data_IF_085562500232
#
_entry.id   IF_085562500232
#
_cell.length_a   1.000
_cell.length_b   1.000
_cell.length_c   1.000
_cell.angle_alpha   90.00
_cell.angle_beta   90.00
_cell.angle_gamma   90.00
#
_symmetry.space_group_name_H-M   'P 1'
#
loop_
_entity.id
_entity.type
_entity.pdbx_description
1 polymer ?
#
# COMPACT_ATOMS: atom_id res chain seq x y z
N UNK A 1 10.14 4.86 -26.29
CA UNK A 1 10.66 5.97 -26.30
C UNK A 1 12.38 6.25 -25.48
N UNK A 2 12.35 5.48 -24.53
CA UNK A 2 13.44 5.22 -23.73
C UNK A 2 14.73 3.74 -24.17
N UNK A 3 13.88 3.06 -25.46
CA UNK A 3 14.95 1.54 -25.70
C UNK A 3 14.97 0.62 -25.06
N UNK A 4 14.05 0.93 -23.91
CA UNK A 4 14.32 -0.12 -23.59
C UNK A 4 13.32 -1.25 -23.08
N UNK A 5 13.71 -2.33 -23.40
CA UNK A 5 12.16 -3.77 -23.34
C UNK A 5 11.61 -3.97 -22.01
N UNK A 6 10.49 -4.52 -22.13
CA UNK A 6 9.59 -4.64 -20.80
C UNK A 6 10.41 -5.50 -19.29
N UNK A 7 11.04 -6.22 -19.75
CA UNK A 7 11.51 -7.11 -18.53
C UNK A 7 12.57 -6.01 -18.03
N UNK A 8 13.74 -5.04 -18.24
CA UNK A 8 14.39 -4.24 -17.39
C UNK A 8 13.43 -3.14 -16.86
N UNK A 9 12.16 -2.75 -17.47
CA UNK A 9 11.22 -1.55 -16.61
C UNK A 9 10.44 -2.57 -15.61
N UNK A 10 10.24 -3.82 -15.85
CA UNK A 10 9.45 -4.68 -14.70
C UNK A 10 10.35 -4.88 -13.27
N UNK A 11 11.69 -5.44 -13.52
CA UNK A 11 12.76 -5.45 -12.68
C UNK A 11 13.13 -4.36 -11.84
N UNK A 12 12.98 -2.90 -12.22
CA UNK A 12 13.17 -1.23 -11.63
C UNK A 12 12.17 -1.92 -10.38
N UNK A 13 10.79 -1.62 -11.02
CA UNK A 13 9.85 -1.99 -10.07
C UNK A 13 9.53 -2.88 -9.28
N UNK A 14 9.94 -4.15 -9.38
CA UNK A 14 10.25 -5.48 -8.88
C UNK A 14 11.22 -4.68 -7.54
N UNK A 15 12.35 -4.46 -7.75
CA UNK A 15 13.70 -4.16 -6.66
C UNK A 15 13.27 -3.21 -6.14
N UNK A 16 12.46 -1.86 -6.69
CA UNK A 16 12.15 -1.13 -5.57
C UNK A 16 11.22 -1.46 -4.11
N UNK A 17 10.57 -2.63 -5.08
CA UNK A 17 9.40 -3.40 -3.75
C UNK A 17 10.02 -3.98 -2.74
N UNK A 18 11.40 -4.36 -3.29
CA UNK A 18 12.37 -5.25 -2.33
C UNK A 18 12.70 -4.63 -1.49
N UNK A 19 13.34 -3.23 -2.11
CA UNK A 19 13.86 -2.13 -0.98
C UNK A 19 13.27 -1.46 -0.26
N UNK A 20 11.78 -0.90 -0.76
CA UNK A 20 11.02 -0.88 0.07
C UNK A 20 10.53 -1.54 1.47
N UNK A 21 10.58 -3.00 1.12
CA UNK A 21 10.01 -3.73 2.01
C UNK A 21 10.92 -3.95 3.05
N UNK A 22 12.33 -4.21 2.77
CA UNK A 22 13.17 -4.53 3.60
C UNK A 22 13.90 -3.10 4.38
N UNK A 23 13.63 -1.73 3.69
CA UNK A 23 14.07 -0.59 4.87
C UNK A 23 12.94 0.03 5.75
N UNK A 24 11.63 -0.77 5.02
CA UNK A 24 10.27 -0.27 6.05
C UNK A 24 10.36 -0.34 7.49
N UNK A 25 10.81 -1.67 8.00
CA UNK A 25 11.25 -1.98 9.54
C UNK A 25 12.68 -1.14 9.99
N UNK A 26 13.27 -1.20 9.43
CA UNK A 26 14.41 -0.51 9.58
C UNK A 26 14.58 1.32 9.91
N UNK A 27 13.21 1.96 9.28
CA UNK A 27 13.14 3.40 9.38
C UNK A 27 12.10 3.28 10.27
N UNK A 28 11.53 2.46 11.16
CA UNK A 28 9.84 2.10 11.44
C UNK A 28 10.98 2.46 12.86
N UNK A 29 12.24 1.37 13.39
CA UNK A 29 12.78 2.00 14.47
C UNK A 29 13.48 2.77 14.66
N UNK A 30 14.17 3.19 13.17
CA UNK A 30 14.99 4.74 13.45
C UNK A 30 14.03 5.96 13.91
N UNK A 31 12.86 5.72 13.38
CA UNK A 31 11.58 6.71 13.82
C UNK A 31 11.85 7.03 15.45
N UNK A 32 11.78 5.89 16.27
CA UNK A 32 11.87 5.37 17.71
C UNK A 32 12.71 6.23 18.19
N UNK A 33 14.06 6.45 17.55
CA UNK A 33 15.42 7.13 18.25
C UNK A 33 15.36 8.20 17.66
N UNK A 34 15.47 8.99 16.40
CA UNK A 34 15.16 9.95 16.01
C UNK A 34 14.07 11.21 16.08
N UNK A 35 12.88 10.27 16.53
CA UNK A 35 11.32 11.01 16.37
C UNK A 35 10.77 10.61 15.04
N UNK A 36 9.17 10.82 15.32
CA UNK A 36 8.36 10.41 14.27
C UNK A 36 8.57 11.58 12.87
N UNK A 37 8.90 12.94 13.44
CA UNK A 37 8.32 14.20 12.74
C UNK A 37 9.99 14.25 12.16
N UNK A 38 10.75 14.00 12.73
CA UNK A 38 12.54 14.18 11.70
C UNK A 38 12.56 12.57 10.63
N UNK A 39 12.00 11.61 10.99
CA UNK A 39 12.40 10.59 9.95
C UNK A 39 10.99 11.01 8.60
N UNK A 40 9.66 11.45 8.99
CA UNK A 40 8.66 11.56 8.32
C UNK A 40 9.45 12.72 7.11
N UNK A 41 9.80 13.70 7.55
CA UNK A 41 10.51 14.95 6.18
C UNK A 41 11.78 14.05 5.85
N UNK A 42 12.57 13.17 6.66
CA UNK A 42 14.10 12.69 5.47
C UNK A 42 13.01 11.97 4.89
N UNK A 43 11.52 10.98 4.86
CA UNK A 43 11.68 10.64 3.56
C UNK A 43 10.66 11.15 2.54
N UNK A 44 9.42 12.59 3.07
CA UNK A 44 9.63 13.21 2.22
C UNK A 44 10.26 14.39 1.11
N UNK A 45 11.52 14.91 1.84
CA UNK A 45 12.27 15.53 1.22
C UNK A 45 13.51 14.23 0.63
N UNK A 46 13.42 13.03 1.06
CA UNK A 46 14.33 12.15 0.10
C UNK A 46 13.13 11.45 -0.72
N UNK A 47 11.72 11.74 -1.11
CA UNK A 47 11.28 11.25 -1.76
C UNK A 47 10.60 12.04 -3.09
N UNK A 48 11.05 13.65 -2.53
CA UNK A 48 11.64 14.61 -3.66
C UNK A 48 12.90 14.54 -4.51
N UNK A 49 14.02 14.74 -3.75
CA UNK A 49 15.29 14.52 -4.29
C UNK A 49 15.44 13.10 -4.64
N UNK A 50 14.75 12.08 -4.71
CA UNK A 50 14.86 11.07 -5.57
C UNK A 50 14.20 10.96 -6.41
N UNK A 51 12.81 11.69 -6.87
CA UNK A 51 12.14 11.63 -7.86
C UNK A 51 12.97 12.51 -8.78
N UNK A 52 13.73 13.76 -8.58
CA UNK A 52 14.37 14.89 -9.23
C UNK A 52 15.09 13.66 -9.65
N UNK A 53 16.40 13.13 -8.68
CA UNK A 53 17.26 12.34 -9.26
C UNK A 53 17.04 11.29 -10.50
N UNK A 54 16.08 10.48 -10.27
CA UNK A 54 15.10 9.54 -11.18
C UNK A 54 14.78 10.27 -12.35
N UNK A 55 14.39 11.28 -12.42
CA UNK A 55 13.75 12.32 -13.76
C UNK A 55 14.88 12.73 -14.59
N UNK A 56 15.84 13.47 -13.51
CA UNK A 56 17.38 13.37 -14.68
C UNK A 56 17.92 12.68 -15.06
N UNK A 57 18.10 11.31 -14.49
CA UNK A 57 18.37 10.58 -15.56
C UNK A 57 17.27 9.41 -16.49
N UNK A 58 16.62 9.98 -16.37
CA UNK A 58 14.89 9.49 -17.58
C UNK A 58 15.63 10.80 -18.55
N UNK A 59 15.65 12.35 -18.26
CA UNK A 59 16.01 13.04 -19.16
C UNK A 59 16.99 13.31 -20.41
N UNK A 60 17.70 12.34 -19.35
CA UNK A 60 19.25 12.05 -20.27
C UNK A 60 19.50 10.67 -20.85
N UNK A 61 18.09 10.07 -20.78
CA UNK A 61 17.91 8.99 -21.56
C UNK A 61 16.96 9.22 -23.31
N UNK A 62 16.32 9.96 -22.67
CA UNK A 62 15.38 10.90 -23.67
C UNK A 62 16.49 12.15 -24.48
N UNK A 63 17.00 12.51 -24.04
CA UNK A 63 18.06 13.46 -24.95
C UNK A 63 19.23 12.44 -25.69
N UNK A 64 18.93 11.31 -25.06
CA UNK A 64 20.18 10.61 -25.83
C UNK A 64 21.67 10.40 -25.46
N UNK A 65 21.72 11.26 -24.28
CA UNK A 65 22.99 11.44 -23.65
C UNK A 65 23.53 9.72 -22.78
N UNK A 66 22.20 9.23 -22.47
CA UNK A 66 22.70 7.78 -21.76
C UNK A 66 21.32 7.13 -22.59
N UNK A 67 22.95 5.72 -23.20
CA UNK A 67 21.57 4.43 -23.83
C UNK A 67 22.11 3.47 -23.14
N UNK A 68 20.94 2.45 -23.66
CA UNK A 68 21.32 0.99 -23.38
C UNK A 68 21.81 0.51 -21.96
N UNK A 69 22.20 -0.33 -21.72
CA UNK A 69 23.25 -0.76 -20.36
C UNK A 69 23.13 0.50 -19.31
N UNK A 70 24.35 1.31 -19.61
CA UNK A 70 24.03 2.65 -18.99
C UNK A 70 23.45 3.27 -18.22
N UNK A 71 22.09 3.76 -19.06
CA UNK A 71 20.96 4.37 -19.02
C UNK A 71 20.22 2.85 -17.62
N UNK A 72 20.11 1.99 -18.10
CA UNK A 72 19.18 1.32 -17.45
C UNK A 72 19.89 1.15 -15.80
N UNK A 73 21.37 0.90 -15.63
CA UNK A 73 22.03 0.44 -14.52
C UNK A 73 22.05 2.01 -13.43
N UNK A 74 22.31 3.69 -14.40
CA UNK A 74 22.17 4.24 -13.83
C UNK A 74 20.33 4.62 -13.04
N UNK A 75 19.54 4.05 -14.01
CA UNK A 75 17.85 4.09 -13.28
C UNK A 75 17.67 3.26 -12.28
N UNK A 76 18.07 2.00 -12.39
CA UNK A 76 18.32 1.06 -10.81
C UNK A 76 18.90 1.80 -10.07
N UNK A 77 20.13 2.58 -10.18
CA UNK A 77 21.05 3.24 -8.92
C UNK A 77 20.05 3.90 -8.45
N UNK A 78 19.11 5.23 -9.53
CA UNK A 78 18.23 6.39 -8.57
C UNK A 78 16.90 6.03 -8.33
N UNK A 79 16.33 4.72 -8.77
CA UNK A 79 15.16 4.47 -8.21
C UNK A 79 15.43 3.75 -6.50
N UNK A 80 16.43 2.97 -6.88
CA UNK A 80 16.88 1.62 -5.73
C UNK A 80 17.35 3.02 -4.56
N UNK A 81 18.32 4.19 -4.35
CA UNK A 81 18.43 5.44 -3.66
C UNK A 81 17.01 5.61 -3.89
N UNK A 82 16.19 5.93 -4.36
CA UNK A 82 14.98 7.21 -4.02
C UNK A 82 14.39 6.07 -3.17
N UNK A 83 13.94 4.82 -3.40
CA UNK A 83 13.20 3.67 -2.87
C UNK A 83 13.85 3.52 -1.34
N UNK A 84 14.88 3.88 -0.70
CA UNK A 84 15.15 3.09 0.22
C UNK A 84 15.09 4.43 1.08
N UNK A 85 15.57 5.41 0.99
CA UNK A 85 14.82 6.86 1.27
C UNK A 85 13.30 7.29 1.54
N UNK A 86 12.77 7.35 0.17
CA UNK A 86 11.16 7.77 0.99
C UNK A 86 10.58 6.40 1.66
N UNK A 87 10.61 5.08 1.76
CA UNK A 87 10.47 4.05 2.46
C UNK A 87 10.25 4.70 3.94
N UNK A 88 10.86 6.17 4.50
CA UNK A 88 10.82 6.22 5.83
C UNK A 88 9.66 7.16 6.30
N UNK A 89 8.78 7.78 5.46
CA UNK A 89 7.72 8.50 5.16
C UNK A 89 6.00 7.70 5.93
N UNK A 90 6.18 6.58 5.61
CA UNK A 90 4.98 5.72 5.71
C UNK A 90 5.22 5.10 7.27
N UNK A 91 6.13 4.32 7.65
CA UNK A 91 6.09 3.77 9.02
C UNK A 91 5.83 5.12 10.05
N UNK A 92 6.94 5.82 10.28
CA UNK A 92 6.87 7.00 10.80
C UNK A 92 5.58 7.79 11.09
N UNK A 93 4.57 8.26 10.26
CA UNK A 93 3.51 8.39 9.86
C UNK A 93 2.37 7.63 10.85
N UNK A 94 2.47 6.30 10.52
CA UNK A 94 1.66 5.16 10.76
C UNK A 94 2.42 5.36 12.16
N UNK A 95 3.43 5.58 12.97
CA UNK A 95 3.75 5.48 14.22
C UNK A 95 3.39 6.45 14.94
N UNK A 96 3.52 8.05 14.33
CA UNK A 96 2.99 8.88 15.15
C UNK A 96 1.74 9.06 15.04
N UNK A 97 0.88 8.18 13.95
CA UNK A 97 -0.53 8.39 14.00
C UNK A 97 -0.72 7.42 15.67
N UNK A 98 -0.45 5.89 15.99
CA UNK A 98 -0.54 5.66 16.84
C UNK A 98 0.09 6.37 18.16
N UNK A 99 0.90 7.28 18.10
CA UNK A 99 1.34 8.14 19.01
C UNK A 99 0.65 9.03 19.94
N UNK A 100 -0.42 9.66 18.73
CA UNK A 100 -1.40 11.05 19.02
C UNK A 100 -2.82 10.38 18.89
N UNK A 101 -2.85 8.86 19.24
CA UNK A 101 -4.49 8.40 19.28
C UNK A 101 -4.56 7.53 20.45
N UNK A 102 -5.82 7.15 20.85
CA UNK A 102 -6.01 6.49 21.77
C UNK A 102 -6.29 5.01 21.44
N UNK A 103 -6.16 4.23 22.34
CA UNK A 103 -6.30 2.95 21.69
C UNK A 103 -8.08 2.70 21.02
N UNK A 104 -9.09 3.39 22.34
CA UNK A 104 -10.30 3.10 21.24
C UNK A 104 -10.59 3.96 19.66
N UNK A 105 -9.69 5.22 19.39
CA UNK A 105 -9.30 6.16 18.25
C UNK A 105 -8.93 5.87 17.54
N UNK A 106 -8.13 4.66 17.94
CA UNK A 106 -6.65 4.06 16.47
C UNK A 106 -7.09 3.90 15.49
N UNK A 107 -8.25 3.30 15.39
CA UNK A 107 -8.68 2.58 14.26
C UNK A 107 -9.43 4.13 13.04
N UNK A 108 -9.89 5.07 13.77
CA UNK A 108 -10.38 6.14 13.14
C UNK A 108 -9.02 7.11 13.04
N UNK A 109 -8.24 7.06 13.75
CA UNK A 109 -6.69 7.78 13.30
C UNK A 109 -5.90 7.27 11.94
N UNK A 110 -5.82 5.56 12.04
CA UNK A 110 -5.14 5.03 10.97
C UNK A 110 -6.41 5.43 9.53
N UNK A 111 -7.93 5.33 9.88
CA UNK A 111 -8.60 5.05 8.69
C UNK A 111 -8.31 6.73 8.28
N UNK A 112 -8.40 7.55 9.04
CA UNK A 112 -7.89 9.47 8.40
C UNK A 112 -6.79 8.91 7.67
N UNK A 113 -5.74 8.28 7.80
CA UNK A 113 -4.55 8.24 6.92
C UNK A 113 -4.92 7.10 5.64
N UNK A 114 -5.48 6.08 5.85
CA UNK A 114 -6.12 5.64 4.56
C UNK A 114 -6.87 6.26 3.36
N UNK A 115 -7.87 7.19 4.17
CA UNK A 115 -8.96 8.45 3.22
C UNK A 115 -7.75 9.47 2.62
N UNK A 116 -6.94 9.81 3.26
CA UNK A 116 -5.86 10.82 2.63
C UNK A 116 -5.19 9.86 1.43
N UNK A 117 -4.56 8.11 1.73
CA UNK A 117 -3.78 8.02 0.56
C UNK A 117 -4.99 7.89 -0.68
N UNK A 118 -6.49 6.92 -0.39
CA UNK A 118 -7.24 6.95 -1.07
C UNK A 118 -7.65 8.06 -2.12
N UNK A 119 -7.41 9.66 -1.72
CA UNK A 119 -7.98 10.46 -2.50
C UNK A 119 -6.47 11.26 -3.27
N UNK A 120 -5.50 10.58 -2.83
CA UNK A 120 -4.16 10.19 -3.59
C UNK A 120 -4.31 9.60 -4.49
N UNK A 121 -5.02 8.63 -4.42
CA UNK A 121 -5.14 6.97 -5.54
C UNK A 121 -6.28 8.03 -6.96
N UNK A 122 -6.98 8.79 -5.99
CA UNK A 122 -8.03 9.71 -6.89
C UNK A 122 -7.93 10.52 -7.87
N UNK A 123 -6.46 11.73 -7.31
CA UNK A 123 -6.08 12.63 -8.25
C UNK A 123 -5.21 12.40 -8.57
N UNK A 124 -4.41 11.18 -8.41
CA UNK A 124 -2.83 10.79 -8.96
C UNK A 124 -3.41 10.70 -10.98
N UNK A 125 -4.48 9.91 -11.55
CA UNK A 125 -4.70 9.41 -12.59
C UNK A 125 -5.10 11.35 -13.21
N UNK A 126 -5.73 12.06 -12.75
CA UNK A 126 -5.54 13.31 -12.88
C UNK A 126 -4.52 13.88 -13.23
N UNK A 127 -3.28 14.17 -12.43
CA UNK A 127 -2.41 14.40 -12.59
C UNK A 127 -1.32 14.06 -13.63
N UNK A 128 -1.59 12.86 -13.90
CA UNK A 128 -0.83 11.82 -15.01
C UNK A 128 -1.49 12.70 -16.54
N UNK A 129 -2.40 13.25 -16.47
CA UNK A 129 -2.93 13.40 -18.02
C UNK A 129 -2.03 14.95 -18.23
N UNK A 130 -1.44 15.70 -17.61
CA UNK A 130 -0.46 16.73 -17.55
C UNK A 130 0.67 15.84 -18.48
N UNK A 131 0.92 14.80 -18.86
CA UNK A 131 1.83 14.39 -19.84
C UNK A 131 1.47 14.45 -21.23
N UNK A 132 0.41 15.29 -21.25
CA UNK A 132 -0.05 15.90 -23.16
C UNK A 132 1.17 17.02 -23.27
N UNK A 133 1.38 17.95 -21.93
CA UNK A 133 2.36 18.96 -22.13
C UNK A 133 3.84 18.70 -21.79
N UNK A 134 4.30 17.71 -21.72
CA UNK A 134 5.79 16.71 -21.27
C UNK A 134 5.82 15.56 -20.67
N UNK A 135 5.74 14.53 -21.16
CA UNK A 135 6.47 13.33 -20.27
C UNK A 135 6.79 13.31 -19.15
N UNK A 136 7.26 13.87 -18.69
CA UNK A 136 8.32 14.33 -17.30
C UNK A 136 7.68 14.89 -16.68
N UNK A 137 6.48 16.25 -16.90
CA UNK A 137 6.20 17.49 -16.26
C UNK A 137 5.30 16.45 -14.73
N UNK A 138 4.50 15.62 -14.74
CA UNK A 138 3.65 14.82 -13.27
C UNK A 138 5.04 14.54 -12.87
N UNK A 139 6.01 13.94 -13.11
CA UNK A 139 6.93 13.30 -12.24
C UNK A 139 7.96 14.96 -11.89
N UNK A 140 7.71 15.74 -12.42
CA UNK A 140 8.15 16.96 -11.64
C UNK A 140 7.81 17.88 -10.73
N UNK A 141 5.99 17.45 -11.31
CA UNK A 141 4.69 18.01 -10.08
C UNK A 141 4.81 17.20 -9.01
N UNK A 142 5.11 16.17 -9.23
CA UNK A 142 4.97 14.91 -7.91
C UNK A 142 6.64 15.55 -7.13
N UNK A 143 7.29 15.61 -7.65
CA UNK A 143 8.69 16.45 -6.79
C UNK A 143 8.71 17.75 -5.78
N UNK A 144 8.14 18.10 -5.99
CA UNK A 144 7.42 19.50 -5.96
C UNK A 144 6.69 19.95 -4.62
N UNK A 145 5.57 18.64 -5.02
CA UNK A 145 4.63 18.82 -3.91
C UNK A 145 4.95 17.75 -2.90
N UNK A 146 6.06 16.56 -3.24
CA UNK A 146 6.54 15.86 -1.91
C UNK A 146 7.41 16.77 -1.22
N UNK A 147 7.92 17.93 -1.49
CA UNK A 147 9.15 19.19 -1.42
C UNK A 147 7.91 20.11 -0.33
N UNK A 148 7.03 20.62 -0.58
CA UNK A 148 6.08 21.55 0.26
C UNK A 148 5.30 20.77 1.22
N UNK A 149 5.14 19.48 0.83
CA UNK A 149 4.27 18.28 2.10
C UNK A 149 5.76 18.03 3.22
N UNK A 150 6.99 17.76 2.56
CA UNK A 150 8.52 18.13 3.65
C UNK A 150 7.94 19.44 4.72
N UNK A 151 8.19 20.55 3.81
CA UNK A 151 7.73 21.91 4.59
C UNK A 151 7.06 22.33 5.25
N UNK A 152 5.80 21.64 4.60
CA UNK A 152 4.37 21.53 5.75
C UNK A 152 4.51 21.07 6.45
N UNK A 153 5.32 19.75 6.86
CA UNK A 153 5.01 18.51 7.77
C UNK A 153 6.22 19.45 8.64
N UNK A 154 7.27 19.94 8.14
CA UNK A 154 8.35 20.40 9.61
C UNK A 154 7.74 21.58 9.83
N UNK A 155 6.96 22.93 9.38
CA UNK A 155 6.35 24.25 9.78
C UNK A 155 5.28 23.74 10.69
N UNK A 156 4.67 22.99 10.68
CA UNK A 156 2.95 22.50 10.99
C UNK A 156 2.45 21.52 12.22
N UNK A 157 3.78 20.30 11.43
CA UNK A 157 3.28 18.97 12.69
C UNK A 157 3.85 19.00 13.69
N UNK A 158 3.17 19.10 14.90
CA UNK A 158 4.18 19.32 16.22
C UNK A 158 4.76 18.08 16.13
N UNK A 159 5.91 18.02 17.38
CA UNK A 159 6.70 16.75 18.04
C UNK A 159 5.75 15.68 18.35
N UNK A 160 6.04 14.36 18.30
CA UNK A 160 4.97 13.53 18.86
C UNK A 160 4.62 13.94 20.46
N UNK A 161 3.96 13.81 21.10
CA UNK A 161 3.84 13.55 22.74
C UNK A 161 4.52 12.58 23.66
N UNK A 162 4.88 11.68 23.04
CA UNK A 162 5.69 11.40 23.52
C UNK A 162 6.65 11.25 23.99
N UNK A 163 7.10 11.47 25.50
CA UNK A 163 8.47 11.90 25.92
C UNK A 163 9.42 10.85 25.90
N UNK A 164 9.70 10.21 24.79
CA UNK A 164 11.19 9.59 24.77
C UNK A 164 12.21 9.50 25.63
N UNK A 165 12.38 8.87 26.67
CA UNK A 165 13.81 8.82 27.08
C UNK A 165 14.78 8.91 25.74
N UNK A 166 15.76 9.14 25.85
CA UNK A 166 16.75 9.70 25.40
C UNK A 166 17.60 8.21 25.37
N UNK A 167 16.83 7.27 24.57
CA UNK A 167 17.38 5.95 24.72
C UNK A 167 18.05 5.97 23.66
N UNK A 168 19.80 5.47 23.72
CA UNK A 168 20.91 5.65 23.08
C UNK A 168 20.72 4.25 21.83
N UNK A 169 19.36 3.67 22.18
CA UNK A 169 19.56 2.05 21.89
C UNK A 169 18.23 2.50 21.03
N UNK A 170 17.94 1.69 19.52
CA UNK A 170 17.30 1.41 18.74
C UNK A 170 15.91 0.57 19.49
N UNK A 171 14.76 0.86 19.49
CA UNK A 171 13.41 0.31 20.02
C UNK A 171 13.88 -1.54 19.92
N UNK A 172 13.10 -1.86 20.34
CA UNK A 172 13.00 -3.48 20.48
C UNK A 172 12.85 -3.82 18.65
N UNK A 173 13.31 -4.93 18.86
CA UNK A 173 13.20 -5.47 17.37
C UNK A 173 12.27 -6.80 17.36
N UNK A 174 10.89 -6.29 16.73
CA UNK A 174 10.14 -7.40 16.88
C UNK A 174 10.33 -7.96 14.92
N UNK A 175 10.00 -9.42 15.29
CA UNK A 175 10.34 -10.31 14.53
C UNK A 175 9.15 -10.60 13.71
N UNK A 176 8.79 -10.58 11.99
CA UNK A 176 7.83 -10.82 11.40
C UNK A 176 6.83 -12.22 11.68
N UNK A 177 7.60 -12.64 12.80
CA UNK A 177 6.58 -14.17 13.12
C UNK A 177 6.45 -14.28 14.67
N UNK A 178 6.24 -12.82 15.22
CA UNK A 178 5.89 -12.87 16.58
C UNK A 178 4.83 -13.07 16.51
N UNK A 179 4.39 -13.90 17.36
CA UNK A 179 2.37 -14.69 17.26
C UNK A 179 1.66 -13.27 18.07
N UNK A 180 2.12 -12.12 18.41
CA UNK A 180 1.06 -11.32 18.56
C UNK A 180 0.80 -10.23 17.60
N UNK A 181 2.03 -10.06 16.41
CA UNK A 181 1.38 -9.39 15.11
C UNK A 181 1.28 -10.53 14.23
N UNK A 182 1.78 -11.75 14.00
CA UNK A 182 1.31 -12.81 13.37
C UNK A 182 -0.42 -12.47 12.67
N UNK A 183 -0.30 -12.87 13.00
CA UNK A 183 -2.34 -12.72 12.26
C UNK A 183 -2.75 -11.53 11.62
N UNK A 184 -2.00 -10.54 12.09
CA UNK A 184 -1.91 -9.22 11.36
C UNK A 184 -1.04 -8.88 10.22
N UNK A 185 -0.12 -9.33 10.40
CA UNK A 185 1.12 -9.43 9.14
C UNK A 185 0.04 -10.28 7.82
N UNK A 186 0.24 -11.83 8.14
CA UNK A 186 -1.02 -12.21 7.17
C UNK A 186 -1.94 -12.09 6.62
N UNK A 187 -2.70 -11.38 7.54
CA UNK A 187 -3.86 -10.33 6.69
C UNK A 187 -3.56 -9.50 5.94
N UNK A 188 -2.58 -8.68 6.32
CA UNK A 188 -1.69 -7.23 5.70
C UNK A 188 -1.21 -7.76 4.10
N UNK A 189 -0.16 -8.74 4.58
CA UNK A 189 0.52 -9.29 3.19
C UNK A 189 -0.08 -10.10 2.12
N UNK A 190 -1.28 -10.66 2.70
CA UNK A 190 -2.61 -11.18 1.25
C UNK A 190 -3.96 -10.06 1.12
N UNK A 191 -3.91 -9.44 1.81
CA UNK A 191 -4.40 -8.20 1.40
C UNK A 191 -3.95 -7.24 0.62
N UNK A 192 -3.16 -6.61 0.14
CA UNK A 192 -2.22 -6.23 -0.36
C UNK A 192 -1.92 -7.43 -1.78
N UNK A 193 -1.56 -8.35 -1.74
CA UNK A 193 -1.17 -8.92 -2.31
C UNK A 193 -2.28 -9.35 -3.82
N UNK A 194 -3.69 -9.79 -3.13
CA UNK A 194 -4.86 -9.75 -3.59
C UNK A 194 -5.36 -8.59 -4.39
N UNK A 195 -4.98 -7.36 -3.74
CA UNK A 195 -5.08 -6.22 -4.12
C UNK A 195 -4.38 -6.15 -5.22
N UNK A 196 -3.12 -6.33 -5.39
CA UNK A 196 -2.31 -5.85 -6.07
C UNK A 196 -2.07 -7.03 -7.74
N UNK A 197 -2.58 -8.31 -7.64
CA UNK A 197 -3.50 -9.46 -8.25
C UNK A 197 -4.43 -8.28 -9.02
N UNK A 198 -5.68 -7.97 -8.45
CA UNK A 198 -6.52 -7.10 -9.39
C UNK A 198 -6.29 -6.29 -10.17
N UNK A 199 -5.36 -5.64 -9.80
CA UNK A 199 -4.61 -4.27 -10.04
C UNK A 199 -3.79 -4.58 -11.68
N UNK A 200 -3.02 -5.42 -11.42
CA UNK A 200 -2.73 -6.19 -12.79
C UNK A 200 -3.23 -6.98 -13.70
N UNK A 201 -4.70 -7.57 -13.72
CA UNK A 201 -4.78 -8.66 -13.93
C UNK A 201 -6.19 -8.36 -14.73
N UNK A 202 -6.89 -7.31 -13.78
CA UNK A 202 -8.22 -6.84 -14.06
C UNK A 202 -8.72 -6.13 -15.50
N UNK A 203 -7.83 -5.41 -15.59
CA UNK A 203 -7.61 -5.19 -17.05
C UNK A 203 -8.01 -6.00 -18.19
N UNK A 204 -7.10 -7.44 -18.31
CA UNK A 204 -7.41 -8.46 -19.03
C UNK A 204 -8.21 -9.25 -18.85
N UNK A 205 -9.46 -8.99 -17.60
CA UNK A 205 -10.37 -9.76 -17.43
C UNK A 205 -11.11 -9.14 -18.22
N UNK A 206 -11.21 -7.53 -18.10
CA UNK A 206 -12.71 -6.88 -18.72
C UNK A 206 -12.53 -7.07 -20.34
N UNK A 207 -11.53 -7.16 -20.78
CA UNK A 207 -11.04 -7.26 -22.29
C UNK A 207 -10.88 -8.22 -22.75
N UNK A 208 -10.92 -9.30 -22.06
CA UNK A 208 -11.15 -11.07 -22.08
C UNK A 208 -13.02 -11.04 -21.98
N UNK A 209 -13.40 -10.55 -21.20
CA UNK A 209 -14.81 -11.30 -21.29
C UNK A 209 -15.63 -10.64 -21.53
N UNK A 210 -15.34 -9.21 -22.13
CA UNK A 210 -16.52 -8.91 -22.81
C UNK A 210 -16.08 -8.17 -24.15
N UNK A 211 -14.49 -8.65 -24.80
CA UNK A 211 -14.48 -8.60 -26.40
C UNK A 211 -14.26 -7.12 -26.58
N UNK A 212 -13.37 -6.37 -25.55
CA UNK A 212 -13.43 -5.11 -25.47
C UNK A 212 -12.10 -4.45 -26.43
N UNK A 213 -12.07 -3.08 -27.23
CA UNK A 213 -10.51 -3.10 -27.58
C UNK A 213 -10.02 -2.64 -26.47
N UNK A 214 -8.48 -2.27 -26.57
CA UNK A 214 -7.62 -1.65 -25.43
C UNK A 214 -8.76 -0.34 -25.13
N UNK A 215 -8.73 0.27 -25.79
CA UNK A 215 -9.47 1.84 -25.78
C UNK A 215 -10.15 1.83 -24.82
N UNK A 216 -11.41 1.15 -25.21
CA UNK A 216 -12.72 0.57 -24.49
C UNK A 216 -12.37 0.19 -22.82
N UNK A 217 -11.49 -0.87 -22.68
CA UNK A 217 -10.85 -1.52 -21.32
C UNK A 217 -10.71 -0.37 -20.69
N UNK A 218 -9.54 0.68 -20.99
CA UNK A 218 -8.98 1.98 -20.40
C UNK A 218 -10.54 2.71 -19.43
N UNK A 219 -11.25 2.82 -20.19
CA UNK A 219 -12.54 3.69 -19.69
C UNK A 219 -13.36 3.07 -19.32
N UNK A 220 -13.74 1.75 -19.48
CA UNK A 220 -14.10 0.64 -18.57
C UNK A 220 -13.13 0.83 -17.09
N UNK A 221 -12.26 -0.02 -17.33
CA UNK A 221 -11.62 -0.30 -15.99
C UNK A 221 -11.43 0.94 -15.35
N UNK A 222 -11.32 2.42 -15.77
CA UNK A 222 -11.06 3.25 -14.98
C UNK A 222 -12.41 3.64 -13.80
N UNK A 223 -13.42 3.70 -14.66
CA UNK A 223 -14.24 3.78 -14.06
C UNK A 223 -14.92 2.95 -12.64
N UNK A 224 -14.36 1.54 -12.83
CA UNK A 224 -14.24 0.92 -12.18
C UNK A 224 -13.74 0.62 -11.12
N UNK A 225 -12.31 1.50 -11.24
CA UNK A 225 -11.16 1.91 -10.08
C UNK A 225 -11.85 3.05 -9.07
N UNK A 226 -12.31 4.50 -10.08
CA UNK A 226 -12.81 5.06 -9.52
C UNK A 226 -14.02 4.58 -8.29
N UNK A 227 -14.89 3.87 -8.68
CA UNK A 227 -15.58 3.25 -8.07
C UNK A 227 -15.39 2.72 -6.72
N UNK A 228 -14.69 1.51 -6.95
CA UNK A 228 -13.07 1.42 -5.87
C UNK A 228 -12.79 2.09 -5.08
N UNK A 229 -12.56 3.22 -5.16
CA UNK A 229 -11.81 4.08 -4.40
C UNK A 229 -12.52 4.72 -3.63
N UNK A 230 -14.05 5.62 -4.21
CA UNK A 230 -15.12 6.33 -4.00
C UNK A 230 -15.49 5.24 -2.56
N UNK A 231 -15.86 3.89 -2.72
CA UNK A 231 -16.25 2.90 -2.41
C UNK A 231 -15.38 2.58 -1.01
N UNK A 232 -14.27 2.37 -1.00
CA UNK A 232 -12.88 2.72 -0.07
C UNK A 232 -13.04 3.71 0.59
N UNK A 233 -13.26 5.27 0.11
CA UNK A 233 -13.39 6.43 1.06
C UNK A 233 -14.56 6.47 1.58
N UNK A 234 -15.55 6.03 1.12
CA UNK A 234 -16.87 5.60 1.88
C UNK A 234 -16.92 4.93 2.88
N UNK A 235 -16.44 3.65 2.99
CA UNK A 235 -15.94 3.15 3.86
C UNK A 235 -15.21 3.61 5.38
N UNK A 236 -14.17 3.98 4.82
CA UNK A 236 -13.15 5.06 5.55
C UNK A 236 -14.19 6.63 6.44
N UNK A 237 -14.88 7.01 5.93
CA UNK A 237 -15.60 8.32 6.22
C UNK A 237 -16.88 7.75 6.90
N UNK A 238 -17.26 6.57 7.31
CA UNK A 238 -18.81 6.24 7.36
C UNK A 238 -18.36 5.03 8.48
N UNK A 239 -18.04 4.03 8.32
CA UNK A 239 -17.98 2.30 8.58
C UNK A 239 -16.72 3.19 9.74
N UNK A 240 -15.89 2.96 9.58
CA UNK A 240 -14.70 3.39 10.35
C UNK A 240 -14.43 4.66 11.54
N UNK A 241 -15.01 5.84 10.45
CA UNK A 241 -14.96 6.36 11.61
C UNK A 241 -16.48 6.77 12.06
N UNK A 242 -17.37 6.53 12.21
CA UNK A 242 -18.85 6.39 12.95
C UNK A 242 -19.42 5.38 13.93
N UNK A 243 -18.37 4.15 13.59
CA UNK A 243 -18.74 2.87 13.94
C UNK A 243 -17.59 2.76 14.92
N UNK A 244 -17.51 2.01 16.44
CA UNK A 244 -16.80 1.73 17.72
C UNK A 244 -16.51 0.36 17.28
N UNK A 245 -16.25 -0.24 16.55
CA UNK A 245 -15.92 -1.61 16.45
C UNK A 245 -14.39 -2.02 16.43
N UNK A 246 -14.35 -2.90 17.29
CA UNK A 246 -12.76 -3.37 17.77
C UNK A 246 -11.93 -3.62 16.61
N UNK A 247 -10.97 -3.15 16.13
CA UNK A 247 -9.58 -3.78 15.21
C UNK A 247 -10.00 -4.78 14.45
N UNK A 248 -10.01 -6.00 15.32
CA UNK A 248 -10.04 -7.51 14.85
C UNK A 248 -10.99 -7.86 14.50
N UNK A 249 -12.38 -7.42 15.04
CA UNK A 249 -13.70 -7.86 14.19
C UNK A 249 -13.88 -6.72 13.09
N UNK A 250 -13.46 -5.65 12.98
CA UNK A 250 -13.70 -4.64 11.33
C UNK A 250 -12.63 -6.00 10.55
N UNK A 251 -11.86 -6.45 10.77
CA UNK A 251 -11.19 -7.40 9.84
C UNK A 251 -11.66 -8.48 9.98
N UNK A 252 -12.44 -9.30 10.76
CA UNK A 252 -13.41 -10.40 10.60
C UNK A 252 -14.49 -10.02 9.52
N UNK A 253 -15.06 -8.74 9.72
CA UNK A 253 -16.20 -8.09 8.11
C UNK A 253 -15.36 -8.36 7.24
N UNK A 254 -14.22 -8.02 6.86
CA UNK A 254 -13.56 -7.40 5.60
C UNK A 254 -13.37 -8.33 5.15
N UNK A 255 -13.20 -9.82 5.70
CA UNK A 255 -12.06 -10.92 4.88
C UNK A 255 -13.58 -11.51 4.41
N UNK A 256 -14.71 -11.95 4.27
CA UNK A 256 -15.52 -12.44 3.83
C UNK A 256 -15.86 -11.70 2.75
N UNK A 257 -16.29 -10.06 2.91
CA UNK A 257 -16.59 -9.31 1.97
C UNK A 257 -15.27 -9.21 0.85
N UNK A 258 -14.10 -9.47 1.02
CA UNK A 258 -13.05 -9.78 -0.09
C UNK A 258 -12.96 -10.99 -0.24
N UNK A 259 -13.43 -12.18 0.07
CA UNK A 259 -13.72 -13.26 -0.62
C UNK A 259 -14.82 -13.40 -1.54
N UNK A 260 -15.69 -12.53 -1.02
CA UNK A 260 -17.16 -12.67 -2.31
C UNK A 260 -16.31 -11.70 -3.25
N UNK A 261 -15.93 -10.66 -3.00
CA UNK A 261 -15.27 -9.98 -4.50
C UNK A 261 -14.80 -10.31 -5.41
N UNK A 262 -13.97 -11.51 -4.82
CA UNK A 262 -13.04 -12.23 -5.52
C UNK A 262 -14.00 -13.43 -6.16
N UNK A 263 -14.87 -13.91 -5.25
CA UNK A 263 -15.88 -15.30 -6.04
C UNK A 263 -16.69 -14.47 -7.07
N UNK A 264 -16.83 -12.82 -7.06
CA UNK A 264 -17.75 -12.63 -7.93
C UNK A 264 -16.82 -12.48 -9.17
N UNK A 265 -15.96 -11.77 -9.31
CA UNK A 265 -14.59 -11.91 -9.88
C UNK A 265 -14.11 -12.99 -10.93
N UNK A 266 -14.36 -14.37 -10.11
CA UNK A 266 -14.12 -15.21 -10.77
C UNK A 266 -15.33 -15.80 -11.68
N UNK A 267 -17.00 -15.73 -10.96
CA UNK A 267 -17.74 -16.45 -11.37
C UNK A 267 -19.04 -15.51 -12.34
N UNK A 268 -18.20 -14.63 -12.92
CA UNK A 268 -19.21 -13.24 -13.62
C UNK A 268 -18.52 -13.12 -14.38
N UNK A 269 -18.93 -12.52 -15.91
CA UNK A 269 -18.01 -12.27 -16.81
C UNK A 269 -19.13 -10.55 -17.58
N UNK A 270 -19.94 -10.39 -16.57
CA UNK A 270 -20.70 -8.84 -17.08
C UNK A 270 -20.00 -7.48 -16.58
N UNK A 271 -19.71 -6.44 -17.68
CA UNK A 271 -19.43 -5.73 -16.95
C UNK A 271 -19.85 -4.82 -15.90
N UNK A 272 -21.24 -5.21 -15.69
CA UNK A 272 -22.13 -4.37 -14.35
C UNK A 272 -21.54 -5.65 -12.85
N UNK A 273 -20.97 -6.54 -13.11
CA UNK A 273 -20.93 -7.93 -11.60
C UNK A 273 -19.64 -7.40 -11.64
N UNK A 274 -18.74 -7.30 -12.33
CA UNK A 274 -17.16 -6.84 -12.51
C UNK A 274 -16.85 -5.83 -11.61
N UNK A 275 -17.30 -4.22 -12.41
CA UNK A 275 -17.44 -3.54 -11.70
C UNK A 275 -18.02 -3.16 -10.28
N UNK A 276 -19.11 -3.97 -10.07
CA UNK A 276 -19.71 -4.13 -8.85
C UNK A 276 -18.55 -4.89 -7.81
N UNK A 277 -18.25 -6.26 -8.08
CA UNK A 277 -16.85 -6.86 -7.40
C UNK A 277 -15.78 -5.89 -7.39
N UNK A 278 -15.01 -4.96 -7.76
CA UNK A 278 -13.95 -4.32 -7.87
C UNK A 278 -14.94 -2.85 -6.54
N UNK A 279 -16.51 -2.61 -6.68
CA UNK A 279 -16.58 -1.69 -5.98
C UNK A 279 -16.50 -2.36 -4.14
N UNK A 280 -17.16 -3.81 -4.45
CA UNK A 280 -16.79 -4.10 -3.16
C UNK A 280 -15.45 -4.45 -2.43
N UNK A 281 -14.69 -4.85 -3.26
CA UNK A 281 -13.30 -5.04 -3.03
C UNK A 281 -12.47 -3.76 -2.43
N UNK A 282 -13.11 -2.27 -2.85
CA UNK A 282 -12.24 -1.16 -2.72
C UNK A 282 -13.43 -1.17 -1.58
N UNK A 283 -14.86 -1.21 -0.94
CA UNK A 283 -15.02 -1.22 0.27
C UNK A 283 -14.27 -1.37 1.72
N UNK A 284 -14.54 -3.08 1.39
CA UNK A 284 -13.56 -4.38 1.94
C UNK A 284 -12.58 -3.64 2.42
N UNK A 285 -11.14 -3.48 1.84
CA UNK A 285 -9.98 -2.66 1.68
C UNK A 285 -10.29 -1.15 2.41
N UNK A 286 -11.18 -0.41 2.15
CA UNK A 286 -11.36 0.80 3.00
C UNK A 286 -11.83 0.34 4.47
N UNK A 287 -12.55 -0.74 4.84
CA UNK A 287 -11.99 -1.39 6.32
C UNK A 287 -10.49 -1.83 6.81
N UNK A 288 -10.15 -3.50 5.98
CA UNK A 288 -9.47 -3.62 6.50
C UNK A 288 -7.90 -3.23 6.39
N UNK A 289 -8.17 -2.11 5.98
CA UNK A 289 -6.63 -1.61 6.05
C UNK A 289 -6.17 -0.80 7.09
N UNK A 290 -7.21 0.16 8.00
CA UNK A 290 -6.86 0.96 8.76
C UNK A 290 -7.41 -0.10 10.06
N UNK A 291 -8.13 -1.29 9.88
CA UNK A 291 -8.41 -2.04 11.41
C UNK A 291 -7.03 -2.82 11.29
N UNK A 292 -6.17 -3.56 9.90
CA UNK A 292 -4.95 -4.27 9.94
C UNK A 292 -3.99 -3.29 10.89
N UNK A 293 -3.87 -1.72 10.51
CA UNK A 293 -2.66 -1.06 11.25
C UNK A 293 -2.90 -0.92 13.01
N UNK A 294 -4.17 -0.82 12.72
CA UNK A 294 -4.40 -0.47 14.41
C UNK A 294 -4.25 -1.78 15.21
N UNK A 295 -4.79 -2.76 14.74
CA UNK A 295 -4.92 -3.81 15.67
C UNK A 295 -3.39 -4.09 15.42
N UNK A 296 -2.63 -4.63 14.82
CA UNK A 296 -1.07 -4.50 15.01
C UNK A 296 -0.17 -3.54 15.80
N UNK A 297 -0.47 -2.63 15.92
CA UNK A 297 -0.13 -1.58 16.71
C UNK A 297 -0.84 -1.58 18.30
N UNK A 298 -2.14 -2.16 18.65
CA UNK A 298 -2.60 -2.37 19.63
C UNK A 298 -1.83 -3.93 20.31
N UNK A 299 -1.03 -4.52 19.47
CA UNK A 299 -0.86 -5.79 20.17
C UNK A 299 0.40 -5.80 20.54
N UNK A 300 1.30 -4.49 20.57
CA UNK A 300 2.21 -4.46 20.98
C UNK A 300 2.49 -3.54 21.98
N UNK A 301 3.78 -2.71 23.01
CA UNK A 301 3.51 -2.15 23.90
C UNK A 301 3.77 -0.92 22.89
N UNK A 302 4.13 0.40 23.54
CA UNK A 302 4.41 1.50 23.49
C UNK A 302 5.87 1.75 22.72
N UNK A 303 6.62 0.84 23.23
CA UNK A 303 8.30 0.56 23.15
C UNK A 303 8.30 0.43 21.72
N UNK A 304 7.71 -0.54 21.09
CA UNK A 304 7.42 -1.33 20.09
C UNK A 304 6.85 -0.91 19.00
N UNK A 305 6.21 0.53 19.11
CA UNK A 305 5.35 0.93 18.10
C UNK A 305 5.80 1.12 16.90
N UNK A 306 7.19 1.62 16.52
CA UNK A 306 8.05 1.79 16.15
C UNK A 306 8.42 0.82 14.68
N UNK A 307 8.73 0.09 15.78
CA UNK A 307 8.85 -1.56 14.68
C UNK A 307 7.78 -2.12 14.20
N UNK A 308 6.53 -2.39 14.97
CA UNK A 308 5.87 -2.94 14.54
C UNK A 308 5.04 -2.00 13.49
N UNK A 309 4.98 -0.82 13.22
CA UNK A 309 4.94 0.55 12.47
C UNK A 309 5.38 -0.22 10.86
N UNK A 310 6.97 -0.20 11.57
CA UNK A 310 7.72 -0.92 9.90
C UNK A 310 7.64 -2.28 9.45
N UNK A 311 6.90 -2.95 9.85
CA UNK A 311 6.52 -4.65 9.73
C UNK A 311 5.49 -4.20 8.79
N UNK A 312 4.05 -3.99 9.58
CA UNK A 312 2.72 -3.37 8.87
C UNK A 312 3.26 -2.44 7.73
N UNK A 313 4.23 -1.57 7.44
CA UNK A 313 4.22 -0.67 6.10
C UNK A 313 5.11 -1.71 5.12
N UNK A 314 5.54 -2.83 5.35
CA UNK A 314 6.32 -3.21 5.07
C UNK A 314 5.43 -4.92 4.09
N UNK A 315 4.07 -4.86 4.65
CA UNK A 315 3.52 -6.30 4.34
C UNK A 315 2.72 -5.24 2.88
N UNK A 316 2.02 -4.32 2.66
CA UNK A 316 2.14 -3.37 1.32
C UNK A 316 3.04 -4.26 0.20
N UNK A 317 3.92 -3.68 0.45
CA UNK A 317 5.49 -3.58 -0.61
C UNK A 317 6.04 -5.35 -1.08
N UNK A 318 5.56 -5.97 -0.26
CA UNK A 318 5.83 -7.79 -0.40
C UNK A 318 4.41 -8.27 -0.80
N UNK A 319 3.29 -7.58 -0.82
CA UNK A 319 2.15 -8.24 -1.44
C UNK A 319 2.05 -7.43 -2.89
N UNK A 320 2.86 -6.16 -3.00
CA UNK A 320 2.57 -5.88 -4.27
C UNK A 320 3.78 -6.38 -5.30
N UNK A 321 5.03 -6.77 -4.57
CA UNK A 321 5.65 -8.11 -5.52
C UNK A 321 5.07 -9.23 -5.64
N UNK A 322 4.94 -9.64 -4.60
CA UNK A 322 4.06 -11.27 -4.96
C UNK A 322 3.04 -11.33 -5.66
N UNK A 323 2.40 -10.37 -5.41
CA UNK A 323 0.50 -10.12 -5.91
C UNK A 323 0.81 -10.13 -7.68
N UNK A 324 1.26 -9.14 -8.63
CA UNK A 324 1.17 -9.26 -10.01
C UNK A 324 2.19 -10.39 -10.50
N UNK A 325 3.17 -11.00 -10.26
CA UNK A 325 3.48 -12.47 -10.64
C UNK A 325 2.74 -13.30 -10.68
N UNK A 326 2.03 -13.50 -9.31
CA UNK A 326 0.96 -14.74 -9.16
C UNK A 326 0.20 -14.07 -9.71
N UNK A 327 -0.25 -13.46 -9.96
CA UNK A 327 -2.01 -12.94 -10.91
C UNK A 327 -1.32 -13.28 -12.48
N UNK A 328 -0.40 -12.92 -13.03
CA UNK A 328 0.33 -13.03 -14.39
C UNK A 328 0.66 -14.41 -14.58
N UNK A 329 1.30 -15.28 -14.01
CA UNK A 329 1.27 -16.86 -13.65
C UNK A 329 -0.32 -17.58 -13.73
N UNK A 330 -0.48 -16.99 -13.03
CA UNK A 330 -2.17 -17.63 -13.19
C UNK A 330 -3.04 -17.80 -14.18
N UNK A 331 -3.20 -15.91 -14.48
CA UNK A 331 -4.09 -15.75 -15.69
C UNK A 331 -3.47 -16.22 -17.12
N UNK A 332 -2.00 -16.54 -17.26
CA UNK A 332 -1.67 -17.12 -17.80
C UNK A 332 -1.90 -18.87 -18.55
N UNK A 333 -2.67 -18.89 -17.40
CA UNK A 333 -3.14 -20.58 -17.56
C UNK A 333 -4.53 -20.35 -17.52
N UNK A 334 -5.53 -19.80 -16.89
CA UNK A 334 -6.68 -19.57 -17.42
C UNK A 334 -7.30 -18.13 -16.80
N UNK A 335 -7.64 -17.19 -17.29
CA UNK A 335 -8.33 -15.50 -16.79
C UNK A 335 -8.74 -15.63 -15.41
N UNK A 336 -9.73 -16.95 -14.59
CA UNK A 336 -10.52 -17.03 -13.85
C UNK A 336 -9.29 -17.22 -12.50
N UNK A 337 -8.26 -18.31 -12.80
CA UNK A 337 -7.70 -18.91 -11.76
C UNK A 337 -7.10 -18.15 -10.94
N UNK A 338 -6.45 -16.48 -11.32
CA UNK A 338 -6.16 -15.62 -10.34
C UNK A 338 -6.69 -15.11 -9.02
N UNK A 339 -8.38 -14.83 -9.70
CA UNK A 339 -9.32 -14.93 -8.38
C UNK A 339 -10.24 -16.22 -7.93
N UNK A 340 -9.93 -17.28 -8.25
CA UNK A 340 -10.76 -18.66 -7.62
C UNK A 340 -9.52 -18.75 -7.18
N UNK A 341 -7.94 -18.19 -7.28
CA UNK A 341 -7.49 -18.42 -6.03
C UNK A 341 -7.05 -17.51 -4.87
N UNK A 342 -7.74 -16.30 -5.03
CA UNK A 342 -7.27 -14.97 -3.71
C UNK A 342 -8.73 -15.33 -3.21
N UNK A 343 -9.73 -16.15 -3.52
CA UNK A 343 -10.93 -16.30 -3.22
C UNK A 343 -10.43 -17.36 -2.24
N UNK A 344 -9.96 -18.36 -2.58
CA UNK A 344 -9.37 -19.66 -1.79
C UNK A 344 -8.80 -19.17 -0.69
N UNK A 345 -7.50 -18.70 -0.80
CA UNK A 345 -7.11 -17.79 -0.11
C UNK A 345 -7.62 -17.19 1.13
N UNK A 346 -8.93 -16.15 0.71
CA UNK A 346 -9.53 -15.85 1.88
C UNK A 346 -10.64 -16.23 2.40
N UNK A 347 -11.07 -17.31 2.09
CA UNK A 347 -11.71 -18.49 2.97
C UNK A 347 -11.01 -19.33 3.76
N UNK A 348 -9.52 -19.60 3.32
CA UNK A 348 -8.54 -19.96 4.44
C UNK A 348 -8.27 -19.13 5.50
N UNK A 349 -7.94 -17.73 5.23
CA UNK A 349 -7.83 -16.69 6.35
C UNK A 349 -9.13 -16.42 7.14
N UNK A 350 -10.12 -16.77 6.45
CA UNK A 350 -11.38 -16.59 7.45
C UNK A 350 -11.67 -17.44 8.25
N UNK A 351 -11.41 -19.03 7.95
CA UNK A 351 -11.07 -19.86 9.00
C UNK A 351 -10.05 -19.22 10.06
N UNK A 352 -8.92 -19.18 9.37
CA UNK A 352 -7.82 -18.83 10.44
C UNK A 352 -8.03 -17.86 11.56
N UNK A 353 -8.89 -16.65 11.34
CA UNK A 353 -9.20 -16.11 11.75
C UNK A 353 -10.32 -16.17 13.05
N UNK A 354 -11.10 -17.14 12.73
CA UNK A 354 -12.37 -17.77 13.35
C UNK A 354 -11.67 -18.67 14.64
N UNK A 355 -10.73 -19.40 14.49
CA UNK A 355 -9.77 -20.70 15.50
C UNK A 355 -8.95 -19.76 16.33
N UNK A 356 -8.49 -18.20 15.82
CA UNK A 356 -7.66 -17.48 17.05
C UNK A 356 -9.02 -16.79 17.76
N UNK A 357 -10.12 -16.32 17.50
CA UNK A 357 -11.23 -15.48 18.55
C UNK A 357 -11.22 -16.93 19.87
N UNK A 358 -11.50 -17.75 19.22
CA UNK A 358 -11.99 -18.89 20.31
C UNK A 358 -11.04 -19.23 21.43
N UNK A 359 -9.45 -18.90 20.67
CA UNK A 359 -8.51 -19.22 21.78
C UNK A 359 -8.22 -17.77 22.71
N UNK A 360 -9.01 -16.37 22.67
CA UNK A 360 -8.69 -15.37 23.52
C UNK A 360 -9.95 -15.51 24.08
N UNK A 361 -11.10 -15.57 23.66
CA UNK A 361 -12.18 -16.03 24.78
C UNK A 361 -12.32 -17.23 25.58
N UNK A 362 -11.34 -18.18 25.54
CA UNK A 362 -10.88 -18.92 26.32
C UNK A 362 -9.85 -19.06 27.22
N UNK A 363 -9.29 -17.59 27.11
CA UNK A 363 -8.56 -16.77 28.33
C UNK A 363 -9.37 -15.69 28.88
N UNK A 364 -10.13 -15.48 28.43
CA UNK A 364 -10.35 -14.25 29.14
C UNK A 364 -11.72 -14.87 30.35
N UNK A 365 -11.65 -15.80 31.73
CA UNK A 365 -12.85 -16.70 31.98
C UNK A 365 -13.65 -14.95 32.62
#
# INVERSE_FOLDING_TARGET
EVGLSELPITSIIGLSSLVVFLASPIWGRVSDRLGRKAVMMIGMFGFSAGTVLFNSVLNLGLTGALTGSTLFAALIVARLCHASVMSAAMPAATAYMADITTPENRTKGMGASGAANNLGAILGPALSGLAVFSLLLPLWLIAVLACFNGLFVWKFLPQSPMKREKSKSMGPKLRYLDPRILPFVLVGVLMFMGFALVQQTMGFRFQDALNLTAAETVKVLGIAMMLSAGCSLFAQAVVVQKLTIKPFDLLRLSIPLLMISFTLMALFESRGMLTFAMALQGFAMGIAGPAFMAGASLAVSTQEQGSVAGIASSCGPLGFTAGPILGGLLYQVNPVLPYAFAAIVYAILMLFMGKLNTRQHAKDP
#
